data_IF_749414589739
#
_entry.id   IF_749414589739
#
_cell.length_a   1.000
_cell.length_b   1.000
_cell.length_c   1.000
_cell.angle_alpha   90.00
_cell.angle_beta   90.00
_cell.angle_gamma   90.00
#
_symmetry.space_group_name_H-M   'P 1'
#
loop_
_entity.id
_entity.type
_entity.pdbx_description
1 polymer ?
#
# COMPACT_ATOMS: atom_id res chain seq x y z
N UNK A 1 -4.38 -8.02 7.14
CA UNK A 1 -5.37 -8.80 5.60
C UNK A 1 -5.07 -9.78 4.80
N UNK A 2 -5.34 -10.54 4.07
CA UNK A 2 -4.63 -11.53 2.92
C UNK A 2 -3.91 -10.96 1.69
N UNK A 3 -2.56 -10.77 2.11
CA UNK A 3 -1.79 -10.26 1.04
C UNK A 3 -1.84 -10.84 -0.24
N UNK A 4 -2.25 -12.02 0.07
CA UNK A 4 -1.95 -13.19 -1.53
C UNK A 4 -3.49 -12.76 -2.11
N UNK A 5 -4.48 -12.93 -1.38
CA UNK A 5 -5.82 -12.71 -2.14
C UNK A 5 -5.41 -11.03 -2.77
N UNK A 6 -5.16 -10.11 -1.88
CA UNK A 6 -5.46 -8.65 -2.33
C UNK A 6 -4.33 -8.49 -4.07
N UNK A 7 -2.72 -9.37 -3.73
CA UNK A 7 -2.27 -9.46 -4.87
C UNK A 7 -3.07 -9.85 -6.36
N UNK A 8 -3.97 -11.02 -5.94
CA UNK A 8 -4.90 -11.32 -6.81
C UNK A 8 -5.64 -10.75 -7.37
N UNK A 9 -6.66 -10.21 -6.65
CA UNK A 9 -8.08 -8.81 -6.91
C UNK A 9 -7.04 -8.01 -7.63
N UNK A 10 -5.92 -7.11 -7.41
CA UNK A 10 -5.70 -6.19 -7.65
C UNK A 10 -5.56 -6.27 -9.63
N UNK A 11 -4.24 -7.74 -9.63
CA UNK A 11 -3.97 -8.41 -10.68
C UNK A 11 -5.28 -8.71 -11.86
N UNK A 12 -5.92 -9.43 -11.61
CA UNK A 12 -7.21 -9.80 -11.63
C UNK A 12 -7.79 -8.26 -12.64
N UNK A 13 -7.87 -7.74 -11.70
CA UNK A 13 -9.21 -6.45 -12.01
C UNK A 13 -8.07 -5.48 -13.01
N UNK A 14 -6.70 -5.04 -12.67
CA UNK A 14 -6.07 -4.69 -13.89
C UNK A 14 -6.02 -5.35 -15.24
N UNK A 15 -5.91 -6.77 -15.28
CA UNK A 15 -6.26 -7.33 -16.49
C UNK A 15 -7.32 -7.63 -17.31
N UNK A 16 -8.57 -7.34 -16.68
CA UNK A 16 -9.83 -7.51 -16.85
C UNK A 16 -10.08 -5.69 -17.46
N UNK A 17 -9.54 -4.79 -17.49
CA UNK A 17 -9.72 -3.50 -17.61
C UNK A 17 -10.27 -2.78 -16.46
N UNK A 18 -10.35 -3.19 -15.36
CA UNK A 18 -11.39 -2.93 -14.05
C UNK A 18 -10.58 -2.08 -14.01
N UNK A 19 -10.58 -0.25 -12.86
CA UNK A 19 -9.73 -0.02 -12.97
C UNK A 19 -9.60 -0.02 -11.27
N UNK A 20 -8.09 0.14 -10.60
CA UNK A 20 -7.83 0.22 -9.23
C UNK A 20 -7.51 1.34 -8.56
N UNK A 21 -7.89 2.11 -7.66
CA UNK A 21 -7.84 2.98 -6.44
C UNK A 21 -6.38 2.66 -5.87
N UNK A 22 -5.64 3.59 -5.74
CA UNK A 22 -4.12 3.66 -5.08
C UNK A 22 -4.04 5.03 -4.85
N UNK A 23 -3.03 5.06 -3.93
CA UNK A 23 -2.32 6.31 -3.58
C UNK A 23 -0.86 6.31 -3.17
N UNK A 24 0.12 7.44 -3.43
CA UNK A 24 1.19 7.41 -3.40
C UNK A 24 1.56 8.02 -1.80
N UNK A 25 2.17 7.30 -1.18
CA UNK A 25 3.14 7.59 0.33
C UNK A 25 4.14 8.22 0.04
N UNK A 26 5.30 9.39 0.29
CA UNK A 26 6.38 9.94 0.61
C UNK A 26 6.80 10.33 1.92
N UNK A 27 5.84 10.31 2.64
CA UNK A 27 6.45 10.34 4.13
C UNK A 27 6.39 9.26 4.82
N UNK A 28 7.90 8.68 5.51
CA UNK A 28 7.93 7.55 5.70
C UNK A 28 7.70 7.23 7.50
N UNK A 29 6.23 7.60 7.67
CA UNK A 29 6.30 7.29 9.09
C UNK A 29 4.86 6.62 9.55
N UNK A 30 4.96 5.60 10.53
CA UNK A 30 4.36 4.38 10.60
C UNK A 30 2.65 4.57 10.74
N UNK A 31 2.26 5.72 11.36
CA UNK A 31 1.15 6.67 11.87
C UNK A 31 0.25 7.06 10.84
N UNK A 32 0.96 7.35 9.91
CA UNK A 32 0.39 7.68 8.18
C UNK A 32 0.06 6.59 7.28
N UNK A 33 1.10 5.69 7.63
CA UNK A 33 0.42 4.54 7.09
C UNK A 33 -0.99 3.80 7.24
N UNK A 34 -0.78 3.68 8.81
CA UNK A 34 -2.00 3.43 9.15
C UNK A 34 -3.28 4.22 9.14
N UNK A 35 -3.52 5.05 9.36
CA UNK A 35 -4.54 6.30 8.21
C UNK A 35 -4.80 6.31 6.74
N UNK A 36 -3.35 5.87 6.28
CA UNK A 36 -3.49 5.55 4.92
C UNK A 36 -4.53 4.54 4.46
N UNK A 37 -3.95 3.39 5.05
CA UNK A 37 -4.67 1.92 5.60
C UNK A 37 -6.04 1.66 5.74
N UNK A 38 -6.46 3.13 6.31
CA UNK A 38 -8.02 3.06 6.67
C UNK A 38 -8.96 3.61 5.79
N UNK A 39 -8.50 4.53 4.70
CA UNK A 39 -8.59 5.54 3.98
C UNK A 39 -9.59 4.95 2.70
N UNK A 40 -9.72 3.32 2.59
CA UNK A 40 -10.03 2.52 1.52
C UNK A 40 -9.67 2.52 -0.04
N UNK A 41 -8.01 2.68 0.30
CA UNK A 41 -7.63 2.56 -0.88
C UNK A 41 -6.69 0.92 -1.06
N UNK A 42 -7.04 0.58 -2.48
CA UNK A 42 -6.91 -1.02 -2.91
C UNK A 42 -5.29 -1.36 -2.47
N UNK A 43 -4.64 -0.27 -2.74
CA UNK A 43 -3.13 -0.30 -2.66
C UNK A 43 -2.87 1.17 -2.57
N UNK A 44 -1.38 1.08 -1.83
CA UNK A 44 -0.01 2.28 -1.62
C UNK A 44 1.01 2.14 -2.27
N UNK A 45 1.59 3.03 -3.29
CA UNK A 45 3.01 2.74 -4.02
C UNK A 45 3.71 3.33 -2.68
N UNK A 46 4.70 3.05 -2.13
CA UNK A 46 5.74 3.51 -1.46
C UNK A 46 6.97 4.15 -2.58
N UNK A 47 7.48 5.65 -2.47
CA UNK A 47 8.19 5.93 -3.03
C UNK A 47 9.51 6.14 -2.35
N UNK A 48 10.01 5.14 -2.81
CA UNK A 48 11.51 4.89 -2.33
C UNK A 48 12.68 5.59 -3.81
N UNK A 49 11.97 6.35 -4.25
CA UNK A 49 12.94 6.66 -5.95
C UNK A 49 13.48 8.40 -5.53
N UNK A 50 12.23 8.98 -5.19
CA UNK A 50 12.07 10.54 -4.60
C UNK A 50 11.44 10.27 -3.22
N UNK A 51 11.04 9.58 -2.77
CA UNK A 51 11.12 9.65 -1.40
C UNK A 51 12.14 9.70 -0.09
N UNK A 52 11.71 10.22 0.51
CA UNK A 52 13.05 10.14 1.57
C UNK A 52 12.91 8.37 2.26
N UNK A 53 12.19 7.69 1.73
CA UNK A 53 12.05 6.12 2.30
C UNK A 53 13.36 4.92 2.16
N UNK A 54 13.56 5.04 3.49
CA UNK A 54 14.73 3.72 3.59
C UNK A 54 14.50 2.19 3.90
N UNK A 55 15.01 1.42 3.42
CA UNK A 55 14.35 0.23 3.20
C UNK A 55 14.40 -0.31 4.97
N UNK A 56 15.33 0.28 6.13
CA UNK A 56 15.02 -0.66 7.05
C UNK A 56 13.10 0.73 7.78
N UNK A 57 12.82 0.98 7.09
CA UNK A 57 10.99 1.73 7.81
C UNK A 57 10.00 0.80 7.06
N UNK A 58 10.23 0.23 5.78
CA UNK A 58 9.52 -0.49 4.91
C UNK A 58 8.26 -1.48 6.46
N UNK A 59 9.08 -2.48 7.04
CA UNK A 59 8.65 -3.50 7.89
C UNK A 59 7.51 -2.46 8.33
N UNK A 60 7.81 -1.34 9.25
CA UNK A 60 6.66 -0.63 9.95
C UNK A 60 5.39 -0.05 9.44
N UNK A 61 5.47 0.33 7.72
CA UNK A 61 5.03 1.10 7.08
C UNK A 61 4.14 0.00 6.39
N UNK A 62 4.43 -1.07 6.09
CA UNK A 62 4.19 -2.21 5.55
C UNK A 62 2.91 -2.71 6.78
N UNK A 63 3.17 -3.24 7.84
CA UNK A 63 2.58 -3.81 8.61
C UNK A 63 1.64 -2.41 8.90
N UNK A 64 1.62 -1.73 9.05
CA UNK A 64 1.06 -0.59 9.33
C UNK A 64 -0.67 -0.69 7.96
N UNK A 65 0.14 -0.56 6.82
CA UNK A 65 -1.00 -0.37 5.61
C UNK A 65 -1.95 -1.65 5.67
N UNK A 66 -1.29 -3.10 6.04
CA UNK A 66 -1.93 -4.16 5.85
C UNK A 66 -2.83 -4.36 7.16
N UNK A 67 -3.10 -4.18 8.12
CA UNK A 67 -3.41 -3.42 9.34
C UNK A 67 -5.14 -2.93 8.95
N UNK A 68 -4.84 -1.81 8.14
CA UNK A 68 -6.10 -1.93 7.44
C UNK A 68 -6.20 -1.84 6.69
N UNK A 69 -6.07 -2.91 5.51
CA UNK A 69 -6.72 -3.89 4.99
C UNK A 69 -6.21 -3.64 3.20
N UNK A 70 -4.87 -2.69 3.14
CA UNK A 70 -4.08 -1.73 1.84
C UNK A 70 -3.28 -2.58 1.38
N UNK A 71 -2.81 -3.39 0.16
CA UNK A 71 -2.05 -3.60 -0.24
C UNK A 71 -0.47 -2.52 -0.52
N UNK A 72 0.47 -2.67 0.65
CA UNK A 72 1.25 -1.99 0.39
C UNK A 72 2.55 -2.54 -1.07
N UNK A 73 2.84 -1.39 -2.28
CA UNK A 73 3.22 -1.67 -3.19
C UNK A 73 4.99 -0.92 -3.50
#
# INVERSE_FOLDING_TARGET
>A
MNRLEQVRAVRTALRSGTPTIGSWMQIPESNIAEIMGRAGYQWVAIDMEHGPVAVNQLPDIFRALELGGTLPL
#
